data_IF_484480212978
#
_entry.id   IF_484480212978
#
_cell.length_a   1.000
_cell.length_b   1.000
_cell.length_c   1.000
_cell.angle_alpha   90.00
_cell.angle_beta   90.00
_cell.angle_gamma   90.00
#
_symmetry.space_group_name_H-M   'P 1'
#
loop_
_entity.id
_entity.type
_entity.pdbx_description
1 polymer ?
#
# COMPACT_ATOMS: atom_id res chain seq x y z
N UNK A 1 18.07 18.56 3.53
CA UNK A 1 18.10 17.07 4.20
C UNK A 1 16.69 16.77 4.15
N UNK A 2 16.55 15.49 3.64
CA UNK A 2 15.05 14.70 2.51
C UNK A 2 14.79 14.49 4.19
N UNK A 3 13.38 14.27 4.34
CA UNK A 3 12.40 13.76 5.67
C UNK A 3 12.76 12.40 5.77
N UNK A 4 13.39 11.65 5.20
CA UNK A 4 13.79 9.91 5.68
C UNK A 4 15.00 9.77 5.11
N UNK A 5 16.06 11.00 4.59
CA UNK A 5 16.99 10.96 4.75
C UNK A 5 17.98 9.41 5.47
N UNK A 6 19.09 8.42 4.62
CA UNK A 6 19.98 7.35 5.41
C UNK A 6 18.90 6.50 5.26
N UNK A 7 17.25 6.54 5.17
CA UNK A 7 16.67 5.22 5.72
C UNK A 7 16.60 4.43 4.20
N UNK A 8 16.29 3.05 4.42
CA UNK A 8 15.74 2.09 3.38
C UNK A 8 14.26 1.63 3.66
N UNK A 9 13.92 2.00 2.43
CA UNK A 9 12.01 1.86 2.27
C UNK A 9 12.03 0.18 1.46
N UNK A 10 11.35 -0.33 1.89
CA UNK A 10 10.79 -1.60 1.24
C UNK A 10 9.48 -1.30 0.73
N UNK A 11 9.07 -1.44 -0.56
CA UNK A 11 7.79 -0.87 -1.14
C UNK A 11 7.20 -1.79 -1.84
N UNK A 12 5.78 -2.69 -1.43
CA UNK A 12 5.24 -3.89 -2.26
C UNK A 12 4.32 -2.77 -3.05
N UNK A 13 4.15 -3.37 -4.45
CA UNK A 13 3.01 -3.29 -5.20
C UNK A 13 3.69 -1.94 -6.38
N UNK A 14 5.13 -1.85 -6.31
CA UNK A 14 5.98 -0.69 -6.38
C UNK A 14 5.61 -0.65 -8.56
N UNK A 15 5.69 -1.56 -9.16
CA UNK A 15 5.24 -1.40 -10.44
C UNK A 15 4.29 -0.25 -11.25
N UNK A 16 3.53 0.00 -10.15
CA UNK A 16 2.73 1.18 -11.05
C UNK A 16 1.69 1.61 -9.91
N UNK A 17 1.18 2.89 -10.11
CA UNK A 17 0.35 3.41 -9.03
C UNK A 17 0.75 4.45 -7.90
N UNK A 18 0.23 3.86 -6.35
CA UNK A 18 0.53 4.55 -5.37
C UNK A 18 2.21 4.01 -4.95
N UNK A 19 2.68 2.85 -5.17
CA UNK A 19 3.61 2.07 -5.04
C UNK A 19 4.42 2.26 -5.39
N UNK A 20 4.88 2.76 -7.02
CA UNK A 20 5.29 3.67 -8.00
C UNK A 20 5.60 5.08 -7.14
N UNK A 21 4.80 5.81 -7.21
CA UNK A 21 4.80 6.82 -6.70
C UNK A 21 5.53 7.03 -5.43
N UNK A 22 5.50 6.27 -4.64
CA UNK A 22 6.29 6.00 -3.01
C UNK A 22 7.68 6.13 -3.43
N UNK A 23 8.05 4.65 -4.24
CA UNK A 23 9.67 5.01 -5.11
C UNK A 23 9.85 5.68 -5.19
N UNK A 24 9.95 6.75 -5.94
CA UNK A 24 10.18 7.90 -6.81
C UNK A 24 10.33 9.46 -6.22
N UNK A 25 9.11 9.01 -4.96
CA UNK A 25 9.20 10.13 -3.87
C UNK A 25 10.11 9.93 -2.61
N UNK A 26 10.29 8.54 -1.97
CA UNK A 26 11.19 8.35 -0.80
C UNK A 26 12.47 8.55 -1.55
N UNK A 27 13.11 8.24 -2.85
CA UNK A 27 14.09 7.98 -3.09
C UNK A 27 14.69 10.25 -3.48
N UNK A 28 13.30 10.85 -3.60
CA UNK A 28 13.95 12.38 -3.84
C UNK A 28 13.84 12.83 -2.39
N UNK A 29 13.58 12.00 -0.93
CA UNK A 29 13.42 12.29 0.50
C UNK A 29 14.46 11.71 0.85
N UNK A 30 15.65 11.18 0.15
CA UNK A 30 17.06 10.59 0.75
C UNK A 30 16.84 9.28 1.30
N UNK A 31 16.09 8.44 0.60
CA UNK A 31 16.01 7.36 0.81
C UNK A 31 16.57 6.31 -0.10
N UNK A 32 17.18 4.95 0.55
CA UNK A 32 17.47 3.84 -0.44
C UNK A 32 16.27 3.42 -0.77
N UNK A 33 15.65 2.83 -1.95
CA UNK A 33 14.17 2.39 -1.82
C UNK A 33 14.51 0.64 -2.63
N UNK A 34 13.53 -0.08 -2.09
CA UNK A 34 13.60 -1.67 -2.78
C UNK A 34 12.20 -1.80 -3.10
N UNK A 35 11.68 -1.87 -4.28
CA UNK A 35 10.47 -2.10 -4.75
C UNK A 35 10.11 -3.59 -4.92
N UNK A 36 9.06 -3.63 -4.83
CA UNK A 36 8.73 -5.56 -4.89
C UNK A 36 7.09 -5.57 -6.00
N UNK A 37 7.15 -6.17 -6.98
CA UNK A 37 6.08 -6.22 -7.84
C UNK A 37 6.37 -7.25 -8.60
N UNK A 38 4.85 -7.86 -9.47
CA UNK A 38 5.14 -9.53 -10.40
C UNK A 38 5.72 -8.73 -11.53
N UNK A 39 5.46 -7.44 -12.10
CA UNK A 39 6.02 -7.09 -13.58
C UNK A 39 7.13 -6.70 -13.51
N UNK A 40 8.60 -6.90 -14.14
CA UNK A 40 10.05 -6.91 -14.10
C UNK A 40 9.79 -5.31 -15.10
N UNK A 41 9.71 -5.56 -16.20
CA UNK A 41 9.51 -4.25 -17.33
C UNK A 41 8.82 -2.93 -16.18
N UNK A 42 8.10 -2.95 -15.28
CA UNK A 42 7.15 -1.53 -14.89
C UNK A 42 8.10 -1.58 -13.78
N UNK A 43 9.10 -2.69 -13.21
CA UNK A 43 9.94 -2.19 -11.91
C UNK A 43 11.16 -1.56 -12.31
N UNK A 44 11.39 -1.57 -13.14
CA UNK A 44 12.64 -1.58 -14.00
C UNK A 44 12.59 0.22 -14.53
N UNK A 45 11.23 0.19 -15.38
CA UNK A 45 10.88 1.75 -14.95
C UNK A 45 10.89 2.78 -13.87
N UNK A 46 10.13 1.94 -13.15
CA UNK A 46 9.97 2.61 -11.34
C UNK A 46 11.27 2.79 -11.21
N UNK A 47 12.61 1.97 -11.04
CA UNK A 47 13.81 2.07 -10.61
C UNK A 47 14.24 3.46 -11.35
N UNK A 48 14.15 3.12 -12.61
CA UNK A 48 14.60 4.58 -13.11
C UNK A 48 14.15 6.08 -12.64
N UNK A 49 12.79 6.16 -12.85
CA UNK A 49 12.11 7.10 -11.93
C UNK A 49 12.97 7.49 -10.42
N UNK A 50 13.35 6.33 -9.93
CA UNK A 50 13.99 7.09 -8.40
C UNK A 50 15.32 7.35 -8.64
N UNK A 51 15.72 6.82 -9.55
CA UNK A 51 17.65 7.05 -9.67
C UNK A 51 17.39 8.34 -10.28
N UNK A 52 16.31 8.90 -11.29
CA UNK A 52 16.16 10.11 -11.94
C UNK A 52 16.36 11.45 -10.87
N UNK A 53 15.35 11.10 -9.91
CA UNK A 53 14.90 11.75 -8.40
C UNK A 53 16.12 11.98 -7.83
N UNK A 54 17.46 11.26 -7.91
CA UNK A 54 18.31 11.82 -7.13
C UNK A 54 18.52 10.32 -6.23
N UNK A 55 17.87 9.32 -5.85
CA UNK A 55 18.01 8.12 -5.37
C UNK A 55 18.76 7.15 -5.53
N UNK A 56 18.99 6.34 -4.73
CA UNK A 56 19.37 5.16 -5.09
C UNK A 56 18.19 3.76 -4.55
N UNK A 57 18.43 2.33 -5.53
CA UNK A 57 17.99 1.31 -4.62
C UNK A 57 17.98 0.07 -5.34
N UNK A 58 16.87 -0.47 -5.52
CA UNK A 58 16.71 -1.46 -6.28
C UNK A 58 14.99 -2.80 -6.52
N UNK A 59 14.87 -3.71 -7.34
CA UNK A 59 13.66 -4.02 -7.37
C UNK A 59 14.14 -5.32 -7.33
N UNK A 60 13.05 -6.22 -7.29
CA UNK A 60 12.76 -7.64 -7.55
C UNK A 60 11.36 -8.10 -8.13
N UNK A 61 11.34 -8.63 -8.84
CA UNK A 61 10.26 -9.38 -9.35
C UNK A 61 9.85 -10.42 -8.44
N UNK A 62 8.34 -10.32 -8.08
CA UNK A 62 7.80 -11.49 -6.78
C UNK A 62 6.38 -11.60 -7.34
N UNK A 63 5.52 -12.96 -6.94
CA UNK A 63 4.25 -13.00 -6.61
C UNK A 63 4.30 -12.88 -4.75
N UNK A 64 4.03 -11.50 -4.09
CA UNK A 64 3.97 -11.96 -2.68
C UNK A 64 2.54 -12.93 -2.17
N UNK A 65 2.05 -13.07 -3.18
CA UNK A 65 1.09 -14.38 -2.19
C UNK A 65 1.29 -15.31 -2.53
N UNK A 66 2.62 -15.90 -2.71
CA UNK A 66 3.06 -16.85 -2.32
C UNK A 66 4.52 -16.46 -0.90
N UNK A 67 4.36 -17.26 -0.06
CA UNK A 67 5.20 -17.05 0.87
C UNK A 67 6.86 -17.51 0.83
N UNK A 68 7.07 -18.25 -0.27
CA UNK A 68 8.40 -18.49 -0.51
C UNK A 68 8.99 -16.89 -1.23
N UNK A 69 8.10 -16.86 -2.08
CA UNK A 69 8.54 -15.69 -3.12
C UNK A 69 8.49 -14.40 -2.49
N UNK A 70 7.87 -14.44 -1.34
CA UNK A 70 7.37 -12.94 -0.24
C UNK A 70 9.05 -13.49 0.40
N UNK A 71 9.71 -14.40 0.81
CA UNK A 71 10.76 -14.46 1.36
C UNK A 71 11.92 -14.20 1.12
N UNK A 72 11.96 -14.96 -0.55
CA UNK A 72 13.03 -14.37 -1.36
C UNK A 72 13.41 -12.73 -1.55
N UNK A 73 12.08 -12.17 -1.61
CA UNK A 73 12.33 -10.76 -1.98
C UNK A 73 12.50 -9.44 -0.65
N UNK A 74 12.26 -10.34 0.61
CA UNK A 74 12.70 -9.58 1.63
C UNK A 74 14.44 -9.72 1.79
N UNK A 75 14.86 -10.95 1.58
CA UNK A 75 16.23 -11.60 1.69
C UNK A 75 16.90 -10.64 0.51
N UNK A 76 16.48 -10.86 -0.64
CA UNK A 76 17.02 -10.09 -1.55
C UNK A 76 17.17 -8.11 -0.95
N UNK A 77 16.29 -7.89 -0.30
CA UNK A 77 16.30 -6.21 0.31
C UNK A 77 17.25 -6.57 1.33
N UNK A 78 17.72 -7.41 2.05
CA UNK A 78 18.40 -7.14 3.45
C UNK A 78 19.86 -7.48 2.79
N UNK A 79 20.15 -8.24 1.58
CA UNK A 79 21.42 -8.64 1.23
C UNK A 79 21.88 -7.22 0.67
N UNK A 80 20.85 -6.56 -0.40
CA UNK A 80 21.49 -5.46 -0.80
C UNK A 80 21.64 -4.31 0.47
N UNK A 81 20.81 -4.01 0.98
CA UNK A 81 20.49 -2.88 2.06
C UNK A 81 21.58 -3.15 3.17
N UNK A 82 21.22 -4.23 3.73
CA UNK A 82 21.69 -4.43 4.86
C UNK A 82 20.33 -4.30 6.12
N UNK A 83 19.55 -3.47 5.62
CA UNK A 83 18.34 -2.93 6.55
C UNK A 83 16.85 -2.71 6.32
N UNK A 84 16.21 -2.78 6.92
CA UNK A 84 15.19 -2.14 6.40
C UNK A 84 14.61 -1.35 7.34
N UNK A 85 14.44 0.06 7.21
CA UNK A 85 13.54 0.68 8.23
C UNK A 85 11.71 1.39 7.90
N UNK A 86 11.66 0.93 6.74
CA UNK A 86 10.19 1.84 6.55
C UNK A 86 9.73 0.63 5.75
N UNK A 87 8.72 0.02 5.66
CA UNK A 87 7.86 -0.92 4.85
C UNK A 87 6.21 -0.23 4.35
N UNK A 88 6.40 0.22 3.36
CA UNK A 88 5.36 0.18 2.48
C UNK A 88 4.58 -0.92 2.31
N UNK A 89 3.27 -1.40 2.42
CA UNK A 89 2.42 -2.00 1.99
C UNK A 89 1.37 -1.63 0.94
N UNK A 90 1.87 -1.53 -0.27
CA UNK A 90 1.27 -1.45 -0.98
C UNK A 90 0.42 -1.80 -2.37
N UNK A 91 0.88 -3.54 -2.30
CA UNK A 91 0.61 -4.65 -2.94
C UNK A 91 -1.08 -4.36 -3.10
N UNK A 92 -1.90 -4.70 -3.70
CA UNK A 92 -3.12 -4.74 -3.93
C UNK A 92 -3.90 -5.03 -5.38
N UNK A 93 -5.05 -5.54 -5.47
CA UNK A 93 -6.07 -5.58 -6.27
C UNK A 93 -7.36 -4.84 -6.04
N UNK A 94 -7.99 -4.37 -6.71
CA UNK A 94 -9.32 -4.23 -6.52
C UNK A 94 -10.39 -4.34 -8.37
N UNK A 95 -11.22 -2.98 -8.28
CA UNK A 95 -11.93 -2.77 -9.63
C UNK A 95 -11.51 -3.46 -10.91
N UNK A 96 -10.05 -3.52 -11.54
CA UNK A 96 -9.12 -3.54 -12.85
C UNK A 96 -9.75 -5.58 -12.53
N UNK A 97 -9.79 -5.85 -11.59
CA UNK A 97 -10.09 -7.43 -11.59
C UNK A 97 -11.60 -7.57 -12.08
N UNK A 98 -12.41 -7.02 -11.96
CA UNK A 98 -13.86 -7.25 -12.80
C UNK A 98 -13.89 -7.87 -14.33
N UNK A 99 -12.26 -7.03 -15.13
CA UNK A 99 -11.96 -7.37 -16.29
C UNK A 99 -11.58 -9.19 -16.39
N UNK A 100 -10.11 -8.93 -15.53
CA UNK A 100 -8.94 -10.12 -15.31
C UNK A 100 -9.98 -11.57 -14.32
N UNK A 101 -10.53 -11.20 -13.45
CA UNK A 101 -11.17 -12.18 -12.32
C UNK A 101 -12.56 -11.95 -12.56
N UNK A 102 -13.48 -12.27 -12.69
CA UNK A 102 -14.45 -12.20 -12.94
C UNK A 102 -15.45 -12.65 -11.38
N UNK A 103 -16.46 -12.23 -11.45
CA UNK A 103 -16.67 -12.55 -9.71
C UNK A 103 -16.11 -12.15 -8.74
N UNK A 104 -15.03 -11.46 -8.85
CA UNK A 104 -13.84 -11.25 -7.40
C UNK A 104 -13.80 -10.08 -6.69
N UNK A 105 -15.12 -9.10 -7.49
CA UNK A 105 -15.35 -7.83 -7.21
C UNK A 105 -17.13 -7.93 -6.97
N UNK A 106 -17.84 -9.18 -7.06
CA UNK A 106 -19.05 -9.23 -6.92
C UNK A 106 -19.22 -9.21 -5.13
N UNK A 107 -21.18 -8.97 -5.12
CA UNK A 107 -21.55 -9.38 -4.07
C UNK A 107 -21.25 -10.73 -3.69
N UNK A 108 -21.63 -10.68 -1.78
CA UNK A 108 -20.87 -11.95 -1.29
C UNK A 108 -21.98 -13.26 -2.03
N UNK A 109 -23.30 -13.16 -2.11
CA UNK A 109 -23.84 -14.20 -2.38
C UNK A 109 -23.52 -14.69 -3.66
N UNK A 110 -22.65 -14.02 -4.46
CA UNK A 110 -22.44 -14.22 -5.87
C UNK A 110 -21.06 -14.25 -6.43
N UNK A 111 -20.17 -13.88 -5.39
CA UNK A 111 -18.92 -13.96 -5.19
C UNK A 111 -18.26 -15.31 -5.06
N UNK A 112 -17.47 -16.56 -6.15
CA UNK A 112 -17.17 -17.70 -5.91
C UNK A 112 -16.09 -17.66 -5.46
N UNK A 113 -16.36 -19.10 -4.54
CA UNK A 113 -15.13 -18.87 -3.56
C UNK A 113 -13.18 -19.32 -3.40
N UNK A 114 -13.33 -19.70 -4.98
CA UNK A 114 -12.05 -19.30 -5.38
C UNK A 114 -11.35 -17.84 -5.98
N UNK A 115 -12.60 -17.12 -6.17
CA UNK A 115 -11.99 -15.92 -6.11
C UNK A 115 -11.96 -14.88 -4.93
N UNK A 116 -12.91 -14.78 -3.85
CA UNK A 116 -12.96 -15.04 -2.69
C UNK A 116 -11.26 -15.05 -2.44
N UNK A 117 -10.90 -16.43 -2.06
CA UNK A 117 -9.52 -16.89 -2.03
C UNK A 117 -8.18 -15.97 -2.82
N UNK A 118 -8.30 -15.81 -4.06
CA UNK A 118 -7.72 -15.24 -4.44
C UNK A 118 -7.43 -13.49 -4.13
N UNK A 119 -8.62 -13.01 -3.87
CA UNK A 119 -8.01 -11.73 -3.65
C UNK A 119 -7.81 -11.46 -2.42
N UNK A 120 -8.29 -12.45 -1.36
CA UNK A 120 -7.55 -12.82 0.20
C UNK A 120 -6.07 -12.20 -0.16
N UNK A 121 -5.93 -13.72 -0.59
CA UNK A 121 -4.46 -14.28 -0.68
C UNK A 121 -3.38 -13.17 -1.34
N UNK A 122 -4.19 -11.95 -2.42
CA UNK A 122 -3.06 -11.00 -2.74
C UNK A 122 -3.25 -9.67 -1.95
N UNK A 123 -4.44 -9.40 -1.19
CA UNK A 123 -4.61 -8.33 -0.77
C UNK A 123 -4.11 -8.34 0.89
N UNK A 124 -4.17 -9.72 1.56
CA UNK A 124 -4.13 -9.65 2.73
C UNK A 124 -3.14 -10.59 3.11
N UNK A 125 -3.32 -11.70 2.43
CA UNK A 125 -1.75 -12.92 2.85
C UNK A 125 -0.33 -12.25 2.55
N UNK A 126 -0.55 -11.39 1.43
CA UNK A 126 0.87 -11.03 0.74
C UNK A 126 1.52 -9.99 2.17
N UNK A 127 0.67 -9.22 2.43
CA UNK A 127 0.54 -8.31 3.18
C UNK A 127 1.36 -8.88 5.12
N UNK A 128 0.85 -9.89 5.17
CA UNK A 128 0.91 -10.71 6.43
C UNK A 128 2.42 -11.37 5.67
N UNK A 129 2.34 -11.60 4.84
CA UNK A 129 4.02 -12.99 4.38
C UNK A 129 5.43 -11.88 4.37
N UNK A 130 5.20 -10.52 4.58
CA UNK A 130 6.28 -9.79 4.34
C UNK A 130 5.93 -9.11 5.47
N UNK A 131 5.32 -8.41 6.00
CA UNK A 131 5.32 -8.07 7.59
C UNK A 131 5.78 -8.82 8.72
N UNK A 132 5.64 -9.63 8.31
CA UNK A 132 5.83 -10.86 9.23
C UNK A 132 7.72 -11.26 9.62
N UNK A 133 7.98 -11.12 8.09
CA UNK A 133 9.54 -11.09 7.32
C UNK A 133 10.02 -9.76 8.21
N UNK A 134 9.82 -8.98 7.24
CA UNK A 134 9.99 -7.83 7.68
C UNK A 134 10.42 -7.06 9.52
N UNK A 135 9.52 -7.50 9.77
CA UNK A 135 9.27 -7.34 12.02
C UNK A 135 9.94 -8.09 12.01
N UNK A 136 10.41 -9.00 11.94
CA UNK A 136 11.67 -9.77 12.29
C UNK A 136 13.22 -8.75 12.43
N UNK A 137 13.52 -8.46 11.70
CA UNK A 137 14.48 -7.63 11.29
C UNK A 137 14.45 -6.20 11.62
N UNK A 138 13.33 -5.36 12.02
CA UNK A 138 12.65 -4.10 12.76
C UNK A 138 12.66 -4.70 14.25
N UNK A 139 12.70 -5.39 14.66
CA UNK A 139 13.09 -5.78 16.22
C UNK A 139 14.39 -5.96 16.19
N UNK A 140 15.19 -6.37 15.91
CA UNK A 140 16.96 -6.45 15.89
C UNK A 140 17.12 -4.94 15.28
N UNK A 141 17.04 -4.51 14.71
CA UNK A 141 17.21 -2.70 15.19
C UNK A 141 16.58 -1.90 15.59
N UNK A 142 15.91 -2.57 16.83
CA UNK A 142 14.86 -1.42 17.66
C UNK A 142 14.25 -0.41 16.68
N UNK A 143 14.08 -0.62 15.71
CA UNK A 143 13.41 1.04 15.08
C UNK A 143 12.68 0.34 14.19
N UNK A 144 11.55 0.93 13.23
CA UNK A 144 11.10 0.29 12.21
C UNK A 144 9.48 1.62 12.13
N UNK A 145 9.10 1.29 10.92
CA UNK A 145 7.83 2.53 10.48
C UNK A 145 7.01 1.75 9.65
N UNK A 146 6.02 0.75 9.83
CA UNK A 146 4.95 0.25 8.35
C UNK A 146 4.18 1.26 8.73
N UNK A 147 3.73 1.58 6.82
CA UNK A 147 2.89 2.34 6.62
C UNK A 147 2.22 1.31 5.27
N UNK A 148 0.65 1.16 5.75
CA UNK A 148 0.14 -0.03 5.02
C UNK A 148 -1.23 0.96 4.12
N UNK A 149 -1.42 0.69 2.93
CA UNK A 149 -2.70 1.05 2.05
C UNK A 149 -3.86 0.24 2.39
N UNK A 150 -4.68 0.97 3.19
CA UNK A 150 -5.87 0.53 3.10
C UNK A 150 -6.65 0.85 2.46
N UNK A 151 -7.87 1.38 2.53
CA UNK A 151 -8.78 1.84 1.71
C UNK A 151 -10.49 2.64 3.20
N UNK A 152 -11.01 3.45 1.85
CA UNK A 152 -12.19 4.24 3.01
C UNK A 152 -13.16 2.99 2.97
N UNK A 153 -13.12 1.95 2.00
CA UNK A 153 -14.08 0.48 1.73
C UNK A 153 -13.09 -0.64 2.96
N UNK A 154 -12.52 -0.35 3.94
CA UNK A 154 -11.96 -0.86 4.66
C UNK A 154 -12.41 -0.24 6.48
N UNK A 155 -13.28 1.02 6.32
CA UNK A 155 -13.99 1.95 7.03
C UNK A 155 -14.87 2.03 7.23
N UNK A 156 -15.80 1.64 5.89
CA UNK A 156 -17.05 1.64 5.56
C UNK A 156 -17.34 0.51 4.74
N UNK A 157 -18.58 0.49 4.75
CA UNK A 157 -19.63 -0.63 3.50
C UNK A 157 -19.45 -0.03 2.32
N UNK A 158 -19.44 -0.69 1.39
CA UNK A 158 -19.34 -1.03 0.21
C UNK A 158 -21.21 -1.74 -0.62
N UNK A 159 -21.54 -1.20 -1.79
CA UNK A 159 -22.20 -1.87 -1.86
C UNK A 159 -21.82 -3.18 -3.02
N UNK A 160 -20.60 -3.23 -2.80
CA UNK A 160 -20.11 -4.58 -3.76
C UNK A 160 -18.76 -3.98 -3.81
N UNK A 161 -18.07 -5.49 -4.33
CA UNK A 161 -15.98 -5.70 -4.05
C UNK A 161 -16.29 -6.16 -2.83
N UNK A 162 -17.07 -7.03 -2.23
CA UNK A 162 -17.21 -7.12 -0.84
C UNK A 162 -15.92 -7.93 -0.07
N UNK A 163 -15.21 -8.94 -1.49
CA UNK A 163 -13.89 -9.47 -0.36
C UNK A 163 -12.71 -8.04 -0.38
N UNK A 164 -12.74 -7.25 -1.60
CA UNK A 164 -11.87 -6.33 -1.36
C UNK A 164 -12.36 -5.58 0.30
N UNK A 165 -13.33 -4.80 0.51
CA UNK A 165 -14.28 -4.78 1.15
C UNK A 165 -13.23 -5.08 2.39
N UNK A 166 -13.38 -6.51 2.67
CA UNK A 166 -13.06 -7.57 3.93
C UNK A 166 -12.02 -7.51 3.69
N UNK A 167 -10.97 -7.67 3.15
CA UNK A 167 -9.59 -7.36 2.95
C UNK A 167 -9.22 -6.15 3.67
N UNK A 168 -9.34 -5.04 3.42
CA UNK A 168 -9.31 -3.72 3.64
C UNK A 168 -9.63 -3.45 5.16
N UNK A 169 -10.51 -3.71 5.57
CA UNK A 169 -10.82 -3.87 7.02
C UNK A 169 -9.89 -4.92 7.93
N UNK A 170 -9.55 -6.12 7.60
CA UNK A 170 -8.53 -6.56 7.91
C UNK A 170 -7.47 -5.90 8.23
N UNK A 171 -6.95 -5.59 6.83
CA UNK A 171 -5.66 -4.67 7.11
C UNK A 171 -5.71 -3.19 8.17
N UNK A 172 -6.87 -2.98 8.22
CA UNK A 172 -7.14 -1.29 9.56
C UNK A 172 -6.51 -1.86 10.49
N UNK A 173 -7.40 -3.36 10.77
CA UNK A 173 -7.16 -3.50 12.12
C UNK A 173 -6.13 -4.53 12.55
N UNK A 174 -6.08 -4.97 11.67
CA UNK A 174 -4.22 -5.88 11.82
C UNK A 174 -2.93 -4.27 12.27
N UNK A 175 -3.50 -3.61 11.73
CA UNK A 175 -2.21 -2.49 11.48
C UNK A 175 -2.57 -1.74 12.98
N UNK A 176 -3.77 -1.69 13.86
CA UNK A 176 -3.69 -1.59 15.17
C UNK A 176 -3.63 -2.49 15.81
N UNK A 177 -3.36 -3.66 15.80
CA UNK A 177 -3.03 -4.87 16.56
C UNK A 177 -1.29 -4.61 16.24
N UNK A 178 -0.79 -4.48 15.44
CA UNK A 178 0.86 -3.98 15.22
C UNK A 178 1.53 -3.34 15.41
N UNK A 179 0.68 -2.08 15.95
CA UNK A 179 1.06 -0.66 16.33
C UNK A 179 1.45 -1.28 18.09
N UNK A 180 -0.15 -1.91 18.75
CA UNK A 180 0.20 -2.44 20.31
C UNK A 180 1.26 -3.03 20.32
N UNK A 181 1.63 -4.51 19.42
CA UNK A 181 2.46 -5.10 19.66
C UNK A 181 3.89 -5.30 19.59
N UNK A 182 4.10 -3.94 18.97
CA UNK A 182 5.45 -3.63 18.94
C UNK A 182 6.24 -2.63 19.26
N UNK A 183 4.86 -1.61 19.79
CA UNK A 183 5.85 -0.86 20.86
C UNK A 183 6.96 -0.83 20.94
N UNK A 184 6.88 -1.63 21.92
CA UNK A 184 8.34 -1.98 22.50
C UNK A 184 9.77 -2.15 22.06
N UNK A 185 9.20 -2.65 20.95
CA UNK A 185 10.31 -3.03 20.19
C UNK A 185 10.87 -1.63 19.04
N UNK A 186 10.39 -0.57 19.61
CA UNK A 186 10.61 0.96 18.43
C UNK A 186 9.87 0.93 17.02
N UNK A 187 8.87 0.08 17.16
CA UNK A 187 7.88 -0.07 15.72
C UNK A 187 7.09 0.17 15.71
N UNK A 188 6.69 1.39 14.90
CA UNK A 188 5.52 2.34 14.67
C UNK A 188 4.65 1.43 13.59
N UNK A 189 2.92 1.47 13.94
CA UNK A 189 2.13 0.71 12.63
C UNK A 189 1.08 1.70 12.02
N UNK A 190 0.90 2.01 10.99
CA UNK A 190 -0.37 2.67 10.54
C UNK A 190 -0.58 2.59 8.98
N UNK A 191 -1.68 2.95 9.08
CA UNK A 191 -2.22 2.82 8.04
C UNK A 191 -3.16 4.22 7.01
N UNK A 192 -2.62 4.69 6.10
CA UNK A 192 -3.41 5.43 5.23
C UNK A 192 -4.57 4.48 4.53
N UNK A 193 -6.10 5.49 4.46
CA UNK A 193 -7.17 4.56 3.55
C UNK A 193 -7.48 5.70 2.67
N UNK A 194 -7.12 5.75 1.39
CA UNK A 194 -7.45 6.44 0.47
C UNK A 194 -8.98 6.23 -0.25
N UNK A 195 -9.10 7.42 -0.86
CA UNK A 195 -10.42 7.10 -1.31
C UNK A 195 -9.94 6.74 -2.99
N UNK A 196 -10.96 7.24 -3.92
CA UNK A 196 -10.74 7.10 -5.32
C UNK A 196 -9.59 7.78 -5.85
N UNK A 197 -8.14 6.93 -6.33
CA UNK A 197 -6.86 7.27 -6.77
C UNK A 197 -7.02 7.36 -7.96
N UNK A 198 -6.40 8.30 -8.71
CA UNK A 198 -5.84 7.61 -10.66
C UNK A 198 -5.14 6.90 -10.63
N UNK A 199 -5.19 5.74 -10.72
CA UNK A 199 -4.41 4.60 -10.82
C UNK A 199 -5.54 3.36 -12.13
N UNK A 200 -4.72 2.61 -12.78
CA UNK A 200 -5.01 1.73 -13.50
C UNK A 200 -6.51 0.29 -12.86
N UNK A 201 -6.12 0.68 -11.11
CA UNK A 201 -7.25 -0.41 -10.63
C UNK A 201 -8.50 0.39 -10.85
N UNK A 202 -8.54 1.66 -11.37
CA UNK A 202 -10.02 2.31 -10.79
C UNK A 202 -10.23 2.52 -11.96
N UNK A 203 -8.93 2.48 -13.23
CA UNK A 203 -9.72 3.66 -14.50
C UNK A 203 -10.77 3.27 -14.97
N UNK A 204 -11.17 1.98 -15.34
CA UNK A 204 -12.67 1.44 -15.37
C UNK A 204 -14.07 1.78 -15.11
N UNK A 205 -13.95 2.51 -13.89
CA UNK A 205 -14.66 3.30 -13.22
C UNK A 205 -14.46 4.54 -12.88
N UNK A 206 -13.74 5.18 -12.96
CA UNK A 206 -13.67 6.60 -12.91
C UNK A 206 -14.73 7.61 -13.43
N UNK A 207 -14.53 7.56 -14.79
CA UNK A 207 -15.48 8.26 -15.90
C UNK A 207 -16.72 8.35 -15.71
N UNK A 208 -17.44 7.04 -14.75
CA UNK A 208 -18.61 7.17 -14.17
C UNK A 208 -18.56 7.63 -12.50
N UNK A 209 -17.51 7.71 -11.95
CA UNK A 209 -17.93 7.97 -10.53
C UNK A 209 -17.59 9.74 -10.44
N UNK A 210 -16.75 9.62 -11.23
CA UNK A 210 -16.39 11.53 -11.23
C UNK A 210 -17.30 12.08 -12.31
N UNK A 211 -18.20 11.92 -12.92
CA UNK A 211 -19.40 12.28 -14.25
C UNK A 211 -19.95 13.44 -13.41
N UNK A 212 -20.41 14.34 -14.16
CA UNK A 212 -20.67 15.72 -13.31
C UNK A 212 -21.98 15.57 -12.40
N UNK A 213 -22.86 14.01 -12.47
CA UNK A 213 -23.80 13.59 -11.67
C UNK A 213 -23.47 12.77 -10.55
N UNK A 214 -22.62 12.51 -10.56
CA UNK A 214 -21.94 11.11 -9.45
C UNK A 214 -20.75 11.77 -8.50
N UNK A 215 -19.96 12.81 -9.21
CA UNK A 215 -18.80 13.29 -8.66
C UNK A 215 -19.39 14.20 -7.04
N UNK A 216 -19.96 14.88 -6.99
CA UNK A 216 -20.32 15.06 -5.53
C UNK A 216 -21.10 13.86 -4.53
N UNK A 217 -21.74 12.87 -5.09
CA UNK A 217 -22.03 11.78 -4.02
C UNK A 217 -20.67 10.64 -3.94
N UNK A 218 -19.32 10.96 -4.97
CA UNK A 218 -18.59 9.70 -4.95
C UNK A 218 -17.50 10.39 -3.94
N UNK A 219 -17.30 11.90 -4.29
CA UNK A 219 -16.01 12.92 -3.22
C UNK A 219 -16.41 14.04 -3.15
N UNK A 220 -16.55 14.91 -2.21
CA UNK A 220 -16.71 16.05 -1.60
C UNK A 220 -15.97 17.05 -2.59
N UNK A 221 -14.86 16.76 -2.77
CA UNK A 221 -13.93 17.45 -3.88
C UNK A 221 -14.11 17.01 -5.11
N UNK A 222 -15.22 16.71 -5.48
CA UNK A 222 -15.38 16.04 -6.73
C UNK A 222 -14.21 15.31 -8.07
N UNK A 223 -13.60 15.06 -7.80
CA UNK A 223 -12.39 14.67 -8.50
C UNK A 223 -11.80 13.07 -7.68
N UNK A 224 -11.06 12.18 -7.98
CA UNK A 224 -9.72 11.55 -7.77
C UNK A 224 -8.88 12.12 -7.02
N UNK A 225 -8.34 11.70 -6.39
CA UNK A 225 -6.70 11.75 -5.82
C UNK A 225 -5.87 11.89 -6.81
N UNK A 226 -4.79 12.11 -7.06
CA UNK A 226 -3.52 11.86 -7.47
C UNK A 226 -2.80 10.87 -6.73
N UNK A 227 -1.80 10.00 -7.30
CA UNK A 227 -0.73 9.10 -6.63
C UNK A 227 0.31 9.81 -5.62
N UNK A 228 0.89 11.06 -5.89
CA UNK A 228 1.16 11.84 -4.98
C UNK A 228 0.57 12.31 -3.98
N UNK A 229 -0.92 12.76 -4.00
CA UNK A 229 -1.46 13.17 -2.82
C UNK A 229 -1.31 11.63 -1.65
N UNK A 230 -1.57 10.77 -2.09
CA UNK A 230 -1.38 9.73 -1.53
C UNK A 230 0.10 9.47 -0.58
N UNK A 231 0.96 9.16 -1.50
CA UNK A 231 2.40 9.27 -1.17
C UNK A 231 2.76 10.14 -0.29
N UNK A 232 2.23 11.67 -0.38
CA UNK A 232 2.68 12.61 0.51
C UNK A 232 1.99 11.87 2.06
N UNK A 233 0.93 11.05 2.44
CA UNK A 233 0.50 11.08 3.46
C UNK A 233 0.90 9.71 4.01
N UNK A 234 1.71 8.96 2.73
CA UNK A 234 2.28 7.68 3.55
C UNK A 234 3.79 8.21 3.79
N UNK A 235 4.56 8.91 3.45
CA UNK A 235 5.22 9.89 3.45
C UNK A 235 5.76 10.28 4.99
N UNK A 236 4.50 11.13 5.42
CA UNK A 236 4.54 11.62 6.58
C UNK A 236 4.51 10.20 7.87
N UNK A 237 3.49 9.45 7.33
CA UNK A 237 3.62 8.15 8.13
C UNK A 237 5.12 7.37 8.42
N UNK A 238 5.59 7.13 7.52
CA UNK A 238 6.93 6.76 7.47
C UNK A 238 8.00 7.66 8.04
N UNK A 239 8.05 9.00 8.15
CA UNK A 239 8.30 9.72 8.59
C UNK A 239 8.88 9.81 10.26
N UNK A 240 10.23 10.51 10.68
CA UNK A 240 10.29 10.65 12.24
C UNK A 240 9.56 12.39 12.22
N UNK A 241 8.63 12.86 11.87
CA UNK A 241 7.74 13.85 11.96
C UNK A 241 6.10 13.05 12.48
N UNK A 242 5.64 11.98 12.25
CA UNK A 242 4.95 11.17 12.49
C UNK A 242 5.74 10.11 13.81
N UNK A 243 6.23 10.73 14.86
CA UNK A 243 7.30 10.03 15.55
C UNK A 243 6.33 9.27 17.08
N UNK A 244 4.83 9.90 16.97
CA UNK A 244 4.10 10.02 18.16
C UNK A 244 2.41 9.46 17.42
N UNK A 245 2.66 9.36 15.88
CA UNK A 245 1.12 8.83 15.31
C UNK A 245 1.90 6.99 15.66
N UNK A 246 0.92 5.75 15.87
CA UNK A 246 0.97 4.58 15.94
C UNK A 246 -0.62 4.05 16.22
N UNK A 247 -1.00 3.11 15.11
CA UNK A 247 -2.23 2.67 14.67
C UNK A 247 -3.38 3.70 14.66
N UNK A 248 -2.97 4.66 13.95
CA UNK A 248 -3.64 5.81 13.38
C UNK A 248 -4.21 5.07 11.69
N UNK A 249 -5.23 5.45 11.60
CA UNK A 249 -5.78 5.30 10.09
C UNK A 249 -6.26 6.85 9.16
N UNK A 250 -5.54 7.16 8.46
CA UNK A 250 -5.08 8.53 7.61
C UNK A 250 -6.64 8.88 6.57
N UNK A 251 -7.44 8.87 6.37
CA UNK A 251 -7.79 9.35 5.32
C UNK A 251 -7.81 10.35 4.35
N UNK A 252 -7.48 9.71 3.00
CA UNK A 252 -7.20 10.50 1.76
C UNK A 252 -7.81 10.17 0.93
N UNK A 253 -9.22 11.09 1.14
CA UNK A 253 -10.47 10.44 0.42
C UNK A 253 -11.45 11.68 -0.03
N UNK A 254 -10.66 13.34 0.08
CA UNK A 254 -11.51 14.20 -0.25
C UNK A 254 -12.73 14.33 0.26
N UNK A 255 -12.87 13.92 1.74
CA UNK A 255 -14.01 14.04 2.18
C UNK A 255 -14.72 12.93 2.11
N UNK A 256 -14.68 11.86 1.60
CA UNK A 256 -15.61 10.71 1.09
C UNK A 256 -16.40 9.90 2.70
N UNK A 257 -15.17 10.08 3.79
CA UNK A 257 -15.40 9.47 5.20
C UNK A 257 -15.79 10.37 5.83
N UNK A 258 -16.13 11.62 5.72
CA UNK A 258 -16.20 12.56 6.62
C UNK A 258 -17.56 12.90 6.57
N UNK A 259 -18.19 12.27 5.98
CA UNK A 259 -20.16 12.25 5.84
C UNK A 259 -20.71 11.45 7.07
N UNK A 260 -22.19 12.27 7.89
CA UNK A 260 -23.01 11.71 8.24
C UNK A 260 -23.53 10.57 7.80
#
# INVERSE_FOLDING_TARGET
MGRIEGKVAFITGASSGIGRECMAMFAREGATVFGVARRQAELDETLKLAEAAGGKGGVFSADLSDPAQAEAAVNAALDACGRIDILVNSAGVGYSMKDTSKGSMDPIDSTPIDKWREVMAINLDSLFYVSRLVLRQMKKQRSGAIVNVASVFGMGGAADAHTYTATKGAIINLTRSMAVAYVDDGVRSNAVAPGFVRTQMVEIVLDHLFSEENAQATSPMRRPATTEEVAYGILYLASDEASYCNGTILPIDGGSSARA
#
